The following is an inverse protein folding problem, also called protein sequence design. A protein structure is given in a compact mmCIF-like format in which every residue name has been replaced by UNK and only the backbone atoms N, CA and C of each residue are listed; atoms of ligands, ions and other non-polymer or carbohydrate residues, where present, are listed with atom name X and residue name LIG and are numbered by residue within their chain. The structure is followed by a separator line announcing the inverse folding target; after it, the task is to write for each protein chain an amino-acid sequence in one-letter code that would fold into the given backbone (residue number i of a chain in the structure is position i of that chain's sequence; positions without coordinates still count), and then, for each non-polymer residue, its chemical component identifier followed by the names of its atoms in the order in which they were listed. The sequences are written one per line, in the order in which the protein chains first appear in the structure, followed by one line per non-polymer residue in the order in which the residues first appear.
data_IF_526879109191
#
_entry.id   IF_526879109191
#
_cell.length_a   1.000
_cell.length_b   1.000
_cell.length_c   1.000
_cell.angle_alpha   90.00
_cell.angle_beta   90.00
_cell.angle_gamma   90.00
#
_symmetry.space_group_name_H-M   'P 1'
#
loop_
_entity.id
_entity.type
_entity.pdbx_description
1 polymer ?
#
# COMPACT_ATOMS: atom_id res chain seq x y z
N UNK A 1 33.80 -20.33 -41.94
CA UNK A 1 33.69 -18.83 -41.35
C UNK A 1 32.62 -18.75 -41.14
N UNK A 2 32.03 -18.97 -39.63
CA UNK A 2 30.10 -18.90 -39.21
C UNK A 2 30.59 -17.68 -38.47
N UNK A 3 29.54 -16.77 -39.11
CA UNK A 3 29.11 -15.07 -38.62
C UNK A 3 28.95 -15.69 -36.93
N UNK A 4 29.44 -14.62 -36.25
CA UNK A 4 28.73 -14.40 -34.64
C UNK A 4 27.63 -13.41 -35.14
N UNK A 5 26.69 -13.76 -34.86
CA UNK A 5 25.08 -13.05 -35.07
C UNK A 5 25.05 -12.32 -33.71
N UNK A 6 25.38 -11.15 -33.29
CA UNK A 6 25.81 -10.18 -31.84
C UNK A 6 24.05 -9.66 -31.50
N UNK A 7 23.38 -10.20 -30.70
CA UNK A 7 22.01 -9.78 -30.23
C UNK A 7 22.24 -8.56 -29.26
N UNK A 8 21.71 -7.71 -30.07
CA UNK A 8 21.70 -6.50 -29.32
C UNK A 8 20.89 -6.30 -28.46
N UNK A 9 20.73 -6.49 -26.89
CA UNK A 9 19.78 -6.58 -26.03
C UNK A 9 19.20 -5.08 -26.07
N UNK A 10 18.27 -4.80 -26.62
CA UNK A 10 17.18 -3.28 -26.56
C UNK A 10 17.00 -3.22 -25.11
N UNK A 11 17.91 -2.52 -23.69
CA UNK A 11 17.26 -2.03 -22.69
C UNK A 11 15.97 -1.18 -22.82
N UNK A 12 15.09 -1.53 -22.63
CA UNK A 12 13.91 -0.71 -22.65
C UNK A 12 14.50 0.65 -21.58
N UNK A 13 14.11 1.37 -21.28
CA UNK A 13 13.85 2.33 -20.71
C UNK A 13 12.75 2.18 -19.73
N UNK A 14 13.13 1.71 -18.04
CA UNK A 14 12.19 1.97 -17.04
C UNK A 14 11.87 3.19 -17.23
N UNK A 15 10.68 3.37 -17.33
CA UNK A 15 9.54 4.68 -17.36
C UNK A 15 8.88 4.92 -16.10
N UNK A 16 9.29 5.74 -15.24
CA UNK A 16 8.88 5.56 -13.89
C UNK A 16 7.16 6.06 -14.32
N UNK A 17 6.98 5.74 -13.15
CA UNK A 17 5.00 6.13 -13.47
C UNK A 17 4.83 7.63 -13.39
N UNK A 18 3.73 7.75 -13.55
CA UNK A 18 2.60 9.00 -13.86
C UNK A 18 3.15 9.95 -12.59
N UNK A 19 2.32 9.28 -11.60
CA UNK A 19 1.91 9.59 -10.28
C UNK A 19 2.89 9.35 -8.99
N UNK A 20 3.57 7.78 -9.12
CA UNK A 20 4.62 7.11 -8.01
C UNK A 20 5.96 7.16 -9.12
N UNK A 21 7.39 7.96 -8.73
CA UNK A 21 8.52 8.19 -9.11
C UNK A 21 9.46 6.99 -8.85
N UNK A 22 8.84 6.02 -7.57
CA UNK A 22 9.65 4.84 -6.99
C UNK A 22 9.22 3.56 -7.83
N UNK A 23 8.18 3.61 -7.79
CA UNK A 23 7.75 2.29 -8.23
C UNK A 23 6.54 2.25 -9.18
N UNK A 24 6.58 1.36 -10.09
CA UNK A 24 5.38 1.32 -11.49
C UNK A 24 4.99 -0.04 -11.42
N UNK A 25 3.54 0.07 -11.81
CA UNK A 25 2.90 -1.27 -12.14
C UNK A 25 3.95 -2.24 -12.97
N UNK A 26 3.96 -3.59 -12.53
CA UNK A 26 4.81 -4.95 -13.11
C UNK A 26 6.13 -5.03 -12.00
N UNK A 27 6.77 -4.13 -10.83
CA UNK A 27 7.74 -3.89 -10.55
C UNK A 27 7.53 -4.75 -8.76
N UNK A 28 8.50 -5.38 -8.91
CA UNK A 28 8.63 -5.92 -7.21
C UNK A 28 8.72 -5.13 -6.24
N UNK A 29 7.66 -5.38 -5.41
CA UNK A 29 7.37 -4.38 -3.99
C UNK A 29 8.47 -4.63 -3.19
N UNK A 30 8.93 -3.90 -2.46
CA UNK A 30 9.72 -3.93 -1.41
C UNK A 30 9.27 -4.78 -0.63
N UNK A 31 10.22 -5.96 -0.08
CA UNK A 31 10.02 -6.17 1.11
C UNK A 31 9.98 -5.83 2.44
N UNK A 32 9.22 -6.04 3.61
CA UNK A 32 9.43 -4.99 4.78
C UNK A 32 9.06 -6.94 5.58
N UNK A 33 10.09 -6.50 6.93
CA UNK A 33 9.70 -7.41 8.53
C UNK A 33 10.03 -6.18 9.50
N UNK A 34 9.51 -7.33 10.47
CA UNK A 34 9.74 -6.87 11.48
C UNK A 34 8.90 -5.49 12.01
N UNK A 35 7.86 -5.48 11.44
CA UNK A 35 7.20 -4.14 12.08
C UNK A 35 5.97 -4.57 13.12
N UNK A 36 5.86 -3.67 14.17
CA UNK A 36 5.04 -3.96 14.99
C UNK A 36 4.03 -3.92 14.85
N UNK A 37 2.72 -4.27 15.47
CA UNK A 37 1.39 -3.95 14.89
C UNK A 37 0.73 -3.77 15.99
N UNK A 38 -0.26 -3.09 15.94
CA UNK A 38 -1.58 -2.60 16.99
C UNK A 38 -1.84 -3.91 17.74
N UNK A 39 -1.79 -5.11 17.11
CA UNK A 39 -2.55 -6.95 17.96
C UNK A 39 -0.98 -6.94 19.04
N UNK A 40 0.16 -6.36 18.96
CA UNK A 40 1.21 -6.76 19.77
C UNK A 40 2.15 -8.28 19.18
N UNK A 41 1.72 -8.26 18.14
CA UNK A 41 2.73 -8.96 17.61
C UNK A 41 3.78 -8.44 16.25
N UNK A 42 5.49 -8.75 16.01
CA UNK A 42 5.92 -8.29 14.68
C UNK A 42 5.04 -8.58 13.42
N UNK A 43 5.26 -8.30 12.34
CA UNK A 43 4.75 -9.01 10.84
C UNK A 43 5.54 -8.08 9.77
N UNK A 44 5.84 -9.66 9.16
CA UNK A 44 6.62 -9.31 7.52
C UNK A 44 5.91 -9.44 6.54
N UNK A 45 5.97 -9.22 4.98
CA UNK A 45 5.12 -9.16 3.75
C UNK A 45 5.63 -10.69 3.92
N UNK A 46 6.29 -11.72 4.34
CA UNK A 46 6.11 -13.12 4.41
C UNK A 46 5.35 -13.99 4.71
N UNK A 47 4.96 -13.29 5.70
CA UNK A 47 3.67 -13.77 6.52
C UNK A 47 2.55 -14.04 6.27
N UNK A 48 2.01 -13.31 4.55
CA UNK A 48 1.23 -13.63 3.75
C UNK A 48 1.50 -14.27 2.51
N UNK A 49 2.66 -14.99 2.70
CA UNK A 49 2.82 -16.09 1.21
C UNK A 49 1.76 -16.89 0.83
N UNK A 50 0.78 -17.00 1.68
CA UNK A 50 -0.51 -17.98 1.59
C UNK A 50 -1.93 -17.26 0.57
N UNK A 51 -1.82 -15.58 0.69
CA UNK A 51 -2.39 -15.08 0.14
C UNK A 51 -2.33 -14.73 -1.46
N UNK A 52 -3.09 -14.67 -2.07
CA UNK A 52 -3.04 -14.84 -4.10
C UNK A 52 -2.84 -12.67 -3.90
N UNK A 53 -3.25 -12.19 -3.09
CA UNK A 53 -3.14 -10.65 -2.93
C UNK A 53 -3.06 -10.20 -1.95
N UNK A 54 -2.67 -8.89 -1.72
CA UNK A 54 -2.10 -8.13 -0.47
C UNK A 54 -2.30 -6.71 -0.89
N UNK A 55 -3.05 -6.57 -0.50
CA UNK A 55 -3.61 -4.55 -0.48
C UNK A 55 -2.98 -3.99 0.71
N UNK A 56 -1.77 -2.81 0.42
CA UNK A 56 -0.94 -2.35 1.53
C UNK A 56 -1.58 -1.05 1.35
N UNK A 57 -2.10 -0.03 2.40
CA UNK A 57 -2.93 1.04 2.75
C UNK A 57 -1.33 1.77 3.25
N UNK A 58 -0.73 2.90 3.16
CA UNK A 58 -0.12 3.79 3.93
C UNK A 58 -0.90 4.92 4.13
N UNK A 59 -1.06 4.87 5.80
CA UNK A 59 -2.39 5.65 6.31
C UNK A 59 -1.66 6.54 7.85
N UNK A 60 -2.52 7.24 8.40
CA UNK A 60 -1.93 7.52 9.54
C UNK A 60 -3.15 7.56 10.21
N UNK A 61 -2.81 8.04 12.07
CA UNK A 61 -4.30 8.09 12.82
C UNK A 61 -4.26 10.04 12.88
N UNK A 62 -3.42 11.02 12.48
CA UNK A 62 -2.85 12.30 12.32
C UNK A 62 -3.71 13.41 11.40
N UNK A 63 -3.99 12.63 10.34
CA UNK A 63 -3.97 13.00 8.84
C UNK A 63 -6.24 12.68 8.51
N UNK A 64 -6.70 13.87 9.23
CA UNK A 64 -8.28 13.94 8.90
C UNK A 64 -8.75 12.79 7.16
N UNK A 65 -7.66 13.35 6.22
CA UNK A 65 -8.52 12.53 5.50
C UNK A 65 -8.60 10.98 5.30
N UNK A 66 -7.03 10.63 6.15
CA UNK A 66 -7.09 9.38 6.50
C UNK A 66 -8.37 8.42 7.52
N UNK A 67 -8.55 9.59 8.22
CA UNK A 67 -9.46 9.38 9.07
C UNK A 67 -10.71 9.26 8.84
N UNK A 68 -11.16 10.02 7.58
CA UNK A 68 -12.55 10.06 6.89
C UNK A 68 -12.63 8.70 5.71
N UNK A 69 -11.36 8.01 5.65
CA UNK A 69 -11.54 7.11 4.94
C UNK A 69 -11.72 5.93 5.45
N UNK A 70 -11.30 5.66 6.88
CA UNK A 70 -11.21 4.19 7.65
C UNK A 70 -12.14 3.24 7.70
N UNK A 71 -13.49 3.81 7.27
CA UNK A 71 -15.01 3.06 7.04
C UNK A 71 -14.89 2.42 5.83
N UNK A 72 -14.37 3.19 4.93
CA UNK A 72 -13.83 2.60 3.13
C UNK A 72 -12.41 1.30 3.41
N UNK A 73 -11.57 1.43 4.12
CA UNK A 73 -10.62 0.24 4.25
C UNK A 73 -11.00 -0.75 5.20
N UNK A 74 -12.11 -0.62 6.00
CA UNK A 74 -12.91 -1.34 6.95
C UNK A 74 -13.46 -2.16 6.25
N UNK A 75 -14.48 -1.69 5.17
CA UNK A 75 -15.37 -2.22 4.22
C UNK A 75 -14.86 -3.18 3.00
N UNK A 76 -13.65 -2.49 2.86
CA UNK A 76 -12.64 -3.58 1.77
C UNK A 76 -11.89 -4.63 2.02
N UNK A 77 -11.67 -4.24 3.44
CA UNK A 77 -11.07 -5.95 4.34
C UNK A 77 -11.78 -6.79 4.42
N UNK A 78 -13.15 -6.01 5.27
CA UNK A 78 -14.25 -7.29 5.47
C UNK A 78 -14.80 -7.89 3.99
N UNK A 79 -14.96 -7.38 3.25
CA UNK A 79 -15.08 -7.61 1.70
C UNK A 79 -14.52 -9.06 1.17
N UNK A 80 -13.07 -8.94 1.80
CA UNK A 80 -12.31 -10.23 1.87
C UNK A 80 -11.84 -10.53 2.95
N UNK A 81 -12.55 -10.27 4.02
CA UNK A 81 -11.91 -11.19 5.10
C UNK A 81 -12.07 -12.75 5.58
N UNK A 82 -11.87 -13.18 6.24
CA UNK A 82 -12.37 -14.71 6.48
C UNK A 82 -10.68 -15.77 6.50
N UNK A 83 -10.69 -16.54 7.18
CA UNK A 83 -9.55 -17.57 7.14
C UNK A 83 -8.78 -17.94 6.03
N UNK A 84 -10.11 -18.18 5.08
CA UNK A 84 -10.05 -18.74 3.41
C UNK A 84 -9.59 -17.94 2.46
N UNK A 85 -9.74 -16.47 2.87
CA UNK A 85 -9.48 -15.05 2.23
C UNK A 85 -8.35 -15.68 1.31
N UNK A 86 -8.27 -15.00 -0.04
CA UNK A 86 -7.25 -15.04 -0.75
C UNK A 86 -6.33 -13.80 -0.60
N UNK A 87 -6.73 -12.86 -0.34
CA UNK A 87 -6.84 -11.25 0.13
C UNK A 87 -6.54 -10.74 1.54
N UNK A 88 -5.19 -10.22 1.53
CA UNK A 88 -5.13 -9.51 2.71
C UNK A 88 -4.99 -8.55 2.79
N UNK A 89 -5.79 -7.04 4.08
CA UNK A 89 -5.44 -5.99 3.66
C UNK A 89 -4.49 -5.58 5.00
N UNK A 90 -3.47 -4.91 4.81
CA UNK A 90 -2.61 -4.46 5.71
C UNK A 90 -2.36 -2.79 5.39
N UNK A 91 -2.88 -2.53 6.60
CA UNK A 91 -2.09 -0.66 6.87
C UNK A 91 -0.86 -0.62 7.49
N UNK A 92 -0.19 0.22 7.31
CA UNK A 92 1.35 1.11 7.14
C UNK A 92 1.12 2.31 7.98
N UNK A 93 1.43 2.47 9.18
CA UNK A 93 1.57 4.30 9.86
C UNK A 93 3.13 4.70 9.09
N UNK A 94 3.59 5.62 9.08
CA UNK A 94 4.80 5.80 8.94
C UNK A 94 5.11 7.33 9.45
N UNK A 95 4.14 7.93 10.10
CA UNK A 95 4.37 9.18 10.84
C UNK A 95 4.79 9.08 12.28
N UNK A 96 5.30 10.17 12.66
CA UNK A 96 6.31 9.75 13.96
C UNK A 96 5.66 10.31 15.32
N UNK A 97 5.36 10.96 14.99
CA UNK A 97 4.04 12.15 15.67
C UNK A 97 3.39 11.71 16.86
N UNK A 98 3.09 12.37 18.08
CA UNK A 98 2.64 11.59 19.08
C UNK A 98 1.70 10.84 18.32
N UNK A 99 0.86 11.28 17.78
CA UNK A 99 -1.04 10.54 17.66
C UNK A 99 -0.48 9.47 16.74
N UNK A 100 0.78 9.71 16.47
CA UNK A 100 0.36 8.56 15.26
C UNK A 100 1.48 7.36 15.68
N UNK A 101 1.97 7.62 17.14
CA UNK A 101 2.70 5.83 17.63
C UNK A 101 1.99 5.20 18.44
N UNK A 102 2.49 3.93 18.39
CA UNK A 102 2.34 2.72 18.18
C UNK A 102 1.30 2.31 19.06
N UNK A 103 1.26 3.13 20.62
CA UNK A 103 -0.10 3.33 21.81
C UNK A 103 -1.25 4.06 21.44
N UNK A 104 -1.28 5.04 20.68
CA UNK A 104 -2.23 5.87 19.97
C UNK A 104 -2.81 4.82 19.01
N UNK A 105 -2.16 4.21 18.07
CA UNK A 105 -2.27 3.41 16.65
C UNK A 105 -3.51 1.96 17.49
N UNK A 106 -2.57 1.59 18.64
CA UNK A 106 -3.33 0.15 19.48
C UNK A 106 -4.88 0.69 19.78
N UNK A 107 -5.33 1.85 20.34
CA UNK A 107 -6.43 2.51 20.91
C UNK A 107 -7.09 2.79 19.77
N UNK A 108 -6.66 3.24 19.10
CA UNK A 108 -7.65 3.33 17.62
C UNK A 108 -8.42 2.41 17.01
N UNK A 109 -6.83 1.47 16.56
CA UNK A 109 -7.59 0.28 15.93
C UNK A 109 -8.53 -0.69 17.01
N UNK A 110 -8.05 -0.64 18.46
CA UNK A 110 -9.48 -1.53 18.97
C UNK A 110 -10.55 -0.65 18.91
N UNK A 111 -10.85 0.83 19.38
CA UNK A 111 -12.24 1.78 19.01
C UNK A 111 -12.75 1.58 17.78
N UNK A 112 -12.03 1.49 16.59
CA UNK A 112 -12.77 1.14 15.45
C UNK A 112 -12.45 0.27 14.95
N UNK A 113 -12.42 -0.92 15.36
CA UNK A 113 -12.38 -2.47 15.42
C UNK A 113 -11.49 -2.72 13.85
N UNK A 114 -10.68 -2.12 13.95
CA UNK A 114 -10.36 -2.74 12.28
C UNK A 114 -9.95 -3.90 12.31
N UNK A 115 -10.10 -4.60 11.25
CA UNK A 115 -10.32 -6.23 10.63
C UNK A 115 -9.45 -6.29 10.06
N UNK A 116 -8.10 -5.53 10.70
CA UNK A 116 -6.57 -6.17 9.22
C UNK A 116 -5.68 -5.39 10.44
N UNK A 117 -4.46 -5.77 9.63
CA UNK A 117 -3.08 -5.67 10.27
C UNK A 117 -3.06 -3.87 10.28
N UNK A 118 -2.36 -3.64 11.52
CA UNK A 118 -2.03 -1.88 11.91
C UNK A 118 -0.74 -1.85 12.20
N UNK A 119 0.07 -1.83 11.58
CA UNK A 119 1.41 -1.88 11.57
C UNK A 119 2.18 0.02 11.86
N UNK A 120 3.36 -0.35 12.35
CA UNK A 120 4.27 0.95 12.93
C UNK A 120 5.46 0.52 11.56
N UNK A 121 6.06 1.57 10.97
CA UNK A 121 7.26 1.86 10.74
C UNK A 121 7.99 3.46 10.84
N UNK A 122 8.33 3.55 12.36
CA UNK A 122 8.91 4.63 12.67
C UNK A 122 10.07 5.33 12.14
N UNK A 123 10.71 4.27 10.96
CA UNK A 123 11.86 4.36 10.50
C UNK A 123 11.42 5.32 9.01
N UNK A 124 9.98 5.08 8.22
CA UNK A 124 9.58 5.74 7.36
C UNK A 124 10.45 4.93 6.18
N UNK A 125 11.37 3.77 6.23
CA UNK A 125 11.97 3.58 5.71
C UNK A 125 10.90 2.57 4.15
N UNK A 126 10.02 2.35 4.78
CA UNK A 126 9.17 1.10 4.02
C UNK A 126 8.24 1.83 2.85
N UNK A 127 7.89 3.30 3.43
CA UNK A 127 7.10 4.16 2.42
C UNK A 127 7.88 4.99 1.58
N UNK A 128 8.72 5.36 1.63
CA UNK A 128 10.41 5.45 0.76
C UNK A 128 10.55 4.78 -0.17
N UNK A 129 11.29 3.09 0.05
CA UNK A 129 10.63 2.79 -0.86
C UNK A 129 9.67 1.84 -1.74
N UNK A 130 8.49 2.35 -0.87
CA UNK A 130 7.40 2.11 -2.44
C UNK A 130 6.81 3.66 -2.94
N UNK A 131 7.41 4.27 -2.50
CA UNK A 131 7.35 6.06 -3.25
C UNK A 131 6.49 6.38 -3.03
N UNK A 132 5.48 5.64 -1.72
CA UNK A 132 4.21 6.35 -1.12
C UNK A 132 4.60 8.40 -0.27
N UNK A 133 3.58 8.64 -0.78
CA UNK A 133 3.69 10.49 -0.68
C UNK A 133 2.69 10.54 0.54
N UNK A 134 1.52 10.16 0.50
CA UNK A 134 0.29 10.54 1.09
C UNK A 134 -0.69 9.80 1.81
N UNK A 135 -1.36 10.13 2.69
CA UNK A 135 -1.94 9.16 3.36
C UNK A 135 -3.31 9.56 3.29
N UNK A 136 -4.21 8.42 2.76
CA UNK A 136 -4.04 7.56 2.68
C UNK A 136 -3.56 6.87 1.13
N UNK A 137 -2.79 6.12 0.66
CA UNK A 137 -2.20 5.63 -0.70
C UNK A 137 -1.94 4.21 -0.66
N UNK A 138 -2.40 3.76 -1.46
CA UNK A 138 -2.78 2.31 -1.30
C UNK A 138 -2.27 1.73 -2.37
N UNK A 139 -1.19 0.22 -2.78
CA UNK A 139 -0.71 -0.41 -3.40
C UNK A 139 -1.58 -1.78 -3.30
N UNK A 140 -1.68 -2.41 -4.33
CA UNK A 140 -1.97 -3.93 -4.99
C UNK A 140 -0.82 -4.64 -5.38
N UNK A 141 -0.98 -5.77 -4.49
CA UNK A 141 0.43 -6.88 -4.79
C UNK A 141 -0.16 -8.02 -5.11
N UNK A 142 0.01 -8.52 -6.06
CA UNK A 142 -0.32 -10.10 -6.92
C UNK A 142 0.59 -11.40 -5.74
N UNK A 143 0.18 -12.25 -6.44
CA UNK A 143 0.92 -13.71 -5.75
C UNK A 143 2.38 -13.25 -5.48
N UNK A 144 3.26 -13.39 -6.93
CA UNK A 144 4.65 -12.61 -6.87
C UNK A 144 5.07 -11.51 -6.02
N UNK A 145 4.46 -10.75 -5.59
CA UNK A 145 4.48 -9.51 -4.92
C UNK A 145 4.66 -8.52 -5.63
N UNK A 146 4.41 -8.11 -6.89
CA UNK A 146 4.31 -7.48 -8.10
C UNK A 146 3.45 -6.27 -8.05
N UNK A 147 3.68 -5.35 -8.00
CA UNK A 147 2.70 -3.95 -7.85
C UNK A 147 1.47 -3.88 -9.48
N UNK A 148 -0.08 -4.40 -9.29
CA UNK A 148 -0.72 -4.29 -10.23
C UNK A 148 -1.44 -3.00 -10.20
N UNK A 149 -1.47 -2.27 -9.18
CA UNK A 149 -2.30 -0.95 -8.84
C UNK A 149 -1.24 -0.11 -7.54
N UNK A 150 -1.24 0.93 -7.99
CA UNK A 150 -1.37 1.95 -6.81
C UNK A 150 -2.00 3.08 -7.18
N UNK A 151 -1.59 4.01 -5.69
CA UNK A 151 -2.61 4.94 -6.08
C UNK A 151 -3.97 5.41 -4.88
N UNK A 152 -5.14 6.05 -5.00
CA UNK A 152 -5.93 6.16 -4.30
C UNK A 152 -6.88 5.07 -4.02
N UNK A 153 -8.05 4.96 -3.32
CA UNK A 153 -8.84 4.07 -3.15
C UNK A 153 -9.68 3.93 -3.85
N UNK A 154 -9.93 5.59 -4.24
CA UNK A 154 -11.50 5.51 -4.89
C UNK A 154 -11.39 7.03 -5.90
N UNK A 155 -12.16 7.29 -6.65
CA UNK A 155 -12.12 8.91 -7.46
C UNK A 155 -12.63 10.16 -6.47
N UNK A 156 -14.09 9.63 -5.41
CA UNK A 156 -14.34 10.49 -4.59
C UNK A 156 -14.13 10.69 -3.20
N UNK A 157 -13.38 11.15 -2.44
CA UNK A 157 -12.85 11.48 -1.37
C UNK A 157 -14.41 11.23 0.11
N UNK A 158 -14.39 10.88 0.91
CA UNK A 158 -15.69 10.90 1.78
C UNK A 158 -15.91 12.34 2.08
N UNK A 159 -17.25 12.68 2.43
CA UNK A 159 -18.88 11.84 2.62
C UNK A 159 -19.27 11.37 1.29
N UNK A 160 -18.95 12.08 -0.03
CA UNK A 160 -18.98 11.70 -1.70
C UNK A 160 -19.37 10.48 -1.78
N UNK A 161 -20.05 9.63 -2.34
CA UNK A 161 -19.99 8.52 -3.03
C UNK A 161 -19.35 8.46 -3.84
N UNK A 162 -18.32 6.99 -3.91
CA UNK A 162 -17.36 7.26 -5.52
C UNK A 162 -18.18 6.43 -6.44
N UNK A 163 -17.81 7.24 -8.04
CA UNK A 163 -18.39 6.13 -8.99
C UNK A 163 -16.88 5.72 -9.62
N UNK A 164 -16.12 5.28 -9.03
CA UNK A 164 -14.65 4.59 -9.69
C UNK A 164 -14.17 4.13 -8.39
N UNK A 165 -14.44 3.10 -7.51
CA UNK A 165 -13.52 2.29 -7.07
C UNK A 165 -12.75 1.76 -7.27
N UNK A 166 -11.06 2.24 -7.44
CA UNK A 166 -10.45 2.09 -7.79
C UNK A 166 -8.97 0.77 -7.09
N UNK A 167 -9.04 0.35 -6.37
CA UNK A 167 -8.90 -1.08 -5.19
C UNK A 167 -9.63 -1.79 -6.00
N UNK A 168 -10.50 -2.01 -5.74
CA UNK A 168 -11.68 -3.22 -5.66
C UNK A 168 -11.71 -3.51 -7.18
N UNK A 169 -11.80 -2.66 -7.78
CA UNK A 169 -11.48 -2.56 -9.57
C UNK A 169 -10.22 -3.53 -9.75
N UNK A 170 -9.20 -3.05 -8.83
CA UNK A 170 -7.79 -3.69 -9.11
C UNK A 170 -8.05 -4.87 -8.50
N UNK A 171 -8.56 -5.48 -7.57
CA UNK A 171 -8.28 -6.24 -7.06
C UNK A 171 -9.22 -7.58 -7.65
N UNK A 172 -10.39 -6.97 -7.98
CA UNK A 172 -11.28 -8.50 -8.68
C UNK A 172 -10.76 -8.48 -10.17
N UNK A 173 -10.21 -7.53 -10.70
CA UNK A 173 -9.31 -7.93 -12.16
C UNK A 173 -8.43 -9.01 -11.54
N UNK A 174 -7.29 -8.32 -10.76
CA UNK A 174 -6.23 -9.42 -10.51
C UNK A 174 -6.76 -10.89 -10.23
N UNK A 175 -7.70 -11.25 -9.35
CA UNK A 175 -8.29 -12.54 -8.97
C UNK A 175 -9.04 -13.65 -10.02
N UNK A 176 -9.22 -12.38 -11.16
CA UNK A 176 -9.52 -13.06 -12.27
C UNK A 176 -8.61 -13.33 -13.52
N UNK A 177 -7.69 -12.80 -13.36
CA UNK A 177 -6.41 -13.28 -13.78
C UNK A 177 -6.02 -12.09 -15.09
N UNK A 178 -7.00 -11.01 -14.88
CA UNK A 178 -6.89 -9.74 -15.86
C UNK A 178 -6.00 -8.22 -15.41
N UNK A 179 -5.09 -7.43 -15.94
CA UNK A 179 -4.79 -6.08 -15.54
C UNK A 179 -6.00 -5.20 -14.96
N UNK A 180 -5.49 -4.04 -13.64
CA UNK A 180 -6.54 -3.67 -13.88
C UNK A 180 -6.14 -2.32 -15.18
N UNK A 181 -7.88 -2.05 -15.04
CA UNK A 181 -8.07 -0.82 -16.46
C UNK A 181 -7.17 0.37 -15.76
N UNK A 182 -7.36 0.49 -14.69
CA UNK A 182 -6.24 1.84 -14.60
C UNK A 182 -5.07 1.16 -13.31
N UNK A 183 -3.93 0.92 -13.97
CA UNK A 183 -3.11 0.45 -13.03
C UNK A 183 -2.39 1.68 -12.15
N UNK A 184 -2.76 2.86 -12.52
CA UNK A 184 -1.95 3.94 -11.66
C UNK A 184 -3.29 5.23 -11.53
N UNK A 185 -3.39 5.84 -10.60
CA UNK A 185 -3.72 6.95 -9.84
C UNK A 185 -3.19 7.84 -9.16
N UNK A 186 -3.52 9.03 -8.77
CA UNK A 186 -3.13 9.71 -8.00
C UNK A 186 -4.06 10.17 -6.81
N UNK A 187 -3.03 10.04 -5.92
CA UNK A 187 -3.32 9.90 -3.89
C UNK A 187 -3.76 10.99 -3.70
N UNK A 188 -3.26 12.42 -3.96
CA UNK A 188 -2.97 13.09 -3.64
C UNK A 188 -4.26 14.44 -3.10
N UNK A 189 -5.13 13.94 -3.20
CA UNK A 189 -6.39 14.29 -2.49
C UNK A 189 -6.12 14.13 -1.01
N UNK A 190 -5.20 12.78 -0.39
CA UNK A 190 -4.99 12.74 1.18
C UNK A 190 -3.76 13.76 1.69
N UNK A 191 -3.36 13.87 2.96
CA UNK A 191 -2.04 14.63 3.66
C UNK A 191 -1.47 14.12 2.81
N UNK A 192 -0.35 14.79 3.12
CA UNK A 192 1.41 14.58 2.96
C UNK A 192 1.80 13.62 3.79
N UNK A 193 2.71 12.23 3.92
CA UNK A 193 3.30 11.97 4.54
C UNK A 193 4.27 12.93 5.57
N UNK A 194 4.50 13.06 6.75
CA UNK A 194 5.02 13.64 7.67
C UNK A 194 6.51 13.20 7.70
N UNK A 195 7.37 13.31 6.93
CA UNK A 195 8.66 12.89 6.65
C UNK A 195 9.74 13.71 7.88
N UNK A 196 10.50 12.99 9.11
CA UNK A 196 11.05 13.16 9.36
C UNK A 196 12.25 14.18 8.86
N UNK A 197 13.22 15.33 9.62
CA UNK A 197 14.50 15.36 8.56
C UNK A 197 15.24 14.24 8.89
N UNK A 198 15.98 13.87 7.79
CA UNK A 198 17.00 13.32 7.74
C UNK A 198 18.15 13.84 9.30
N UNK A 199 18.60 12.69 9.62
CA UNK A 199 19.57 12.62 10.72
C UNK A 199 20.90 12.41 9.29
N UNK A 200 21.39 13.64 9.49
CA UNK A 200 22.43 13.86 8.47
C UNK A 200 23.44 13.27 9.59
N UNK A 201 23.92 12.13 8.39
CA UNK A 201 24.89 11.28 9.28
C UNK A 201 25.94 11.97 9.46
N UNK A 202 26.19 12.03 10.51
CA UNK A 202 27.35 12.26 11.58
C UNK A 202 28.52 11.24 11.33
#
# INVERSE_FOLDING_TARGET
MRPLVATLLLAAPLLAGEFNKVLSVGDAAPAWKDLDGTDGKTHALADLKDKDLVVVVFTCNSCPVAADYEDRIVALAEAHGGKDSKVAVVAINVNTGKADALPAMTARAEKRKFPFAYLYDPTQQIARKYGANYTPEFFVLDKERKVVYLGALDDKGPPREPTARHVAAAVAAALAGKKAEKGETSASAGCRIKWDKKKDDE
#
